data_IF_099510602182
#
_entry.id   IF_099510602182
#
_cell.length_a   1.000
_cell.length_b   1.000
_cell.length_c   1.000
_cell.angle_alpha   90.00
_cell.angle_beta   90.00
_cell.angle_gamma   90.00
#
_symmetry.space_group_name_H-M   'P 1'
#
loop_
_entity.id
_entity.type
_entity.pdbx_description
1 polymer ?
#
# COMPACT_ATOMS: atom_id res chain seq x y z
N UNK A 1 -1.06 10.50 2.09
CA UNK A 1 -1.80 9.33 1.30
C UNK A 1 -0.88 8.06 2.04
N UNK A 2 -2.15 6.80 2.28
CA UNK A 2 -1.93 6.10 2.83
C UNK A 2 -2.08 5.29 1.87
N UNK A 3 -1.31 3.90 1.70
CA UNK A 3 -1.28 2.82 0.76
C UNK A 3 -1.56 1.67 2.40
N UNK A 4 -2.50 0.90 1.95
CA UNK A 4 -2.51 -0.33 2.79
C UNK A 4 -2.47 -1.70 2.17
N UNK A 5 -1.90 -2.98 2.35
CA UNK A 5 -2.05 -4.13 1.61
C UNK A 5 -2.50 -5.00 2.82
N UNK A 6 -3.65 -6.16 2.98
CA UNK A 6 -4.05 -6.64 3.78
C UNK A 6 -4.22 -8.17 3.61
N UNK A 7 -4.45 -8.73 4.81
CA UNK A 7 -4.91 -10.46 4.99
C UNK A 7 -6.30 -10.82 4.66
N UNK A 8 -5.89 -12.13 3.73
CA UNK A 8 -6.85 -12.97 3.58
C UNK A 8 -6.82 -14.08 4.26
N UNK A 9 -7.62 -14.66 5.48
CA UNK A 9 -7.41 -15.93 6.47
C UNK A 9 -7.79 -16.93 5.69
N UNK A 10 -8.17 -17.08 4.64
CA UNK A 10 -8.34 -18.42 3.64
C UNK A 10 -7.39 -18.64 2.83
N UNK A 11 -6.40 -17.83 1.82
CA UNK A 11 -5.94 -18.04 1.51
C UNK A 11 -4.19 -18.45 1.44
N UNK A 12 -3.55 -19.06 1.28
CA UNK A 12 -2.17 -19.65 1.40
C UNK A 12 -0.57 -19.09 0.26
N UNK A 13 -1.13 -17.97 0.06
CA UNK A 13 -0.55 -17.86 -1.05
C UNK A 13 0.49 -15.85 -0.93
N UNK A 14 1.85 -15.84 -0.03
CA UNK A 14 2.49 -14.60 -0.69
C UNK A 14 3.64 -14.11 -0.50
N UNK A 15 4.25 -13.09 -1.03
CA UNK A 15 5.51 -12.57 -0.59
C UNK A 15 5.16 -11.03 -1.35
N UNK A 16 6.08 -9.95 -0.66
CA UNK A 16 5.37 -8.97 -1.37
C UNK A 16 6.90 -7.93 -0.80
N UNK A 17 7.09 -7.03 -1.62
CA UNK A 17 7.99 -5.89 -1.91
C UNK A 17 7.40 -4.59 -2.30
N UNK A 18 7.40 -3.28 -1.06
CA UNK A 18 7.30 -2.09 -1.31
C UNK A 18 8.45 -1.12 -2.52
N UNK A 19 8.23 -0.97 -3.73
CA UNK A 19 9.23 0.09 -4.14
C UNK A 19 8.15 1.41 -4.06
N UNK A 20 8.78 2.40 -3.48
CA UNK A 20 8.41 4.16 -4.07
C UNK A 20 10.01 4.68 -4.40
N UNK A 21 9.28 5.18 -5.61
CA UNK A 21 10.80 5.82 -6.30
C UNK A 21 10.07 7.34 -6.63
N UNK A 22 10.52 8.41 -6.60
CA UNK A 22 12.01 9.00 -6.10
C UNK A 22 11.64 9.68 -5.70
N UNK A 23 13.05 10.08 -4.76
CA UNK A 23 13.94 11.54 -4.42
C UNK A 23 13.97 11.13 -2.23
N UNK A 24 13.08 10.37 -2.05
CA UNK A 24 13.91 9.92 -0.36
C UNK A 24 13.02 8.79 -0.29
N UNK A 25 13.96 7.43 -0.31
CA UNK A 25 13.75 6.20 -0.04
C UNK A 25 13.44 6.14 1.48
N UNK A 26 12.61 5.87 2.22
CA UNK A 26 12.41 5.19 3.34
C UNK A 26 12.60 3.91 3.56
N UNK A 27 13.21 3.20 3.72
CA UNK A 27 12.92 1.77 4.28
C UNK A 27 12.91 1.07 5.87
N UNK A 28 11.72 0.74 5.82
CA UNK A 28 11.10 -0.01 7.06
C UNK A 28 11.03 -1.59 7.03
N UNK A 29 12.51 -1.99 7.79
CA UNK A 29 12.34 -3.66 8.02
C UNK A 29 10.78 -3.86 8.92
N UNK A 30 9.77 -4.08 7.74
CA UNK A 30 8.62 -4.19 8.53
C UNK A 30 8.27 -5.81 8.81
N UNK A 31 9.58 -6.46 8.44
CA UNK A 31 9.60 -8.27 8.59
C UNK A 31 8.60 -9.14 8.25
N UNK A 32 7.74 -9.14 6.99
CA UNK A 32 6.98 -9.88 6.45
C UNK A 32 6.99 -11.16 5.28
N UNK A 33 8.36 -11.88 5.51
CA UNK A 33 8.93 -12.54 4.97
C UNK A 33 8.32 -14.02 5.95
N UNK A 34 7.03 -14.44 5.94
CA UNK A 34 6.76 -15.17 7.32
C UNK A 34 5.83 -16.02 6.70
N UNK A 35 5.47 -16.37 5.20
CA UNK A 35 4.19 -16.58 4.70
C UNK A 35 3.04 -15.99 5.07
N UNK A 36 2.82 -15.30 5.60
CA UNK A 36 1.29 -15.51 6.62
C UNK A 36 1.00 -13.79 6.13
N UNK A 37 -0.62 -13.27 6.40
CA UNK A 37 -0.90 -12.24 5.52
C UNK A 37 -0.44 -11.50 6.58
N UNK A 38 -0.29 -10.01 6.25
CA UNK A 38 -0.34 -8.23 7.22
C UNK A 38 -1.40 -7.41 6.51
N UNK A 39 -1.30 -7.16 7.74
CA UNK A 39 -2.72 -6.19 7.39
C UNK A 39 -1.19 -4.82 8.00
N UNK A 40 -0.91 -3.80 6.42
CA UNK A 40 0.30 -3.02 6.23
C UNK A 40 -0.22 -1.57 5.67
N UNK A 41 0.27 -0.39 6.46
CA UNK A 41 -0.65 0.46 6.10
C UNK A 41 0.99 1.82 6.56
N UNK A 42 1.00 2.46 4.79
CA UNK A 42 1.78 3.77 4.88
C UNK A 42 1.29 4.91 5.66
N UNK A 43 1.53 6.17 5.77
CA UNK A 43 0.74 7.76 6.38
C UNK A 43 1.96 8.00 5.90
N UNK A 44 1.74 9.37 5.38
CA UNK A 44 2.45 10.34 5.19
C UNK A 44 1.64 12.23 5.45
N UNK A 45 1.91 12.58 5.53
CA UNK A 45 1.94 14.46 5.49
C UNK A 45 2.54 15.12 5.31
N UNK A 46 2.13 16.12 4.22
CA UNK A 46 3.06 17.27 3.22
C UNK A 46 3.15 18.05 4.46
N UNK A 47 2.84 18.48 5.52
CA UNK A 47 2.90 19.41 6.31
C UNK A 47 4.36 19.82 6.77
N UNK A 48 4.92 18.38 8.01
CA UNK A 48 6.40 18.69 8.17
C UNK A 48 7.20 17.40 7.51
N UNK A 49 6.33 16.57 6.12
CA UNK A 49 6.74 15.44 5.74
C UNK A 49 6.47 14.32 6.85
N UNK A 50 5.68 14.10 7.73
CA UNK A 50 5.47 12.93 8.53
C UNK A 50 5.16 11.93 8.13
N UNK A 51 5.70 10.87 8.36
CA UNK A 51 5.52 9.25 8.00
C UNK A 51 5.30 8.54 8.89
N UNK A 52 4.79 7.20 9.36
CA UNK A 52 4.50 5.91 9.73
C UNK A 52 4.27 4.97 9.04
N UNK A 53 4.88 3.63 9.31
CA UNK A 53 4.57 2.79 8.68
C UNK A 53 3.88 1.70 10.34
N UNK A 54 2.61 0.88 10.38
CA UNK A 54 1.99 -0.20 10.55
C UNK A 54 1.89 -1.35 9.89
N UNK A 55 2.62 -2.19 10.87
CA UNK A 55 2.37 -4.09 10.49
C UNK A 55 1.00 -4.28 11.86
N UNK A 56 0.10 -5.03 11.09
CA UNK A 56 -1.14 -5.82 11.92
C UNK A 56 -1.75 -4.25 12.85
N UNK A 57 -1.79 -3.11 12.92
CA UNK A 57 -2.30 -2.27 13.29
C UNK A 57 -0.99 -1.97 14.20
N UNK A 58 -0.22 -2.12 14.69
CA UNK A 58 0.99 -1.35 15.44
C UNK A 58 1.36 -0.69 14.37
N UNK A 59 2.47 0.95 15.34
CA UNK A 59 3.51 1.21 13.99
C UNK A 59 4.85 0.85 14.30
N UNK A 60 5.71 0.94 13.02
CA UNK A 60 6.37 -0.06 13.35
C UNK A 60 8.18 0.69 12.83
N UNK A 61 7.71 2.20 12.50
CA UNK A 61 8.55 2.61 11.78
C UNK A 61 8.22 3.79 12.22
N UNK A 62 8.46 4.75 11.87
CA UNK A 62 7.79 6.55 11.22
C UNK A 62 9.47 7.34 11.01
N UNK A 63 9.13 9.06 11.42
CA UNK A 63 9.41 10.05 10.89
C UNK A 63 9.09 11.03 10.47
N UNK A 64 10.05 12.04 9.90
CA UNK A 64 9.86 13.15 9.41
C UNK A 64 10.95 13.79 8.37
N UNK A 65 10.73 14.92 7.36
CA UNK A 65 11.22 15.05 6.49
C UNK A 65 10.81 14.91 4.86
N UNK A 66 10.11 13.76 5.23
CA UNK A 66 9.87 13.13 3.81
C UNK A 66 8.88 13.91 3.03
N UNK A 67 9.51 14.63 2.20
CA UNK A 67 9.00 15.15 1.04
C UNK A 67 8.20 16.70 1.34
N UNK A 68 8.83 17.12 2.53
CA UNK A 68 7.92 17.83 3.38
C UNK A 68 7.97 19.82 2.45
N UNK A 69 6.30 20.02 2.45
CA UNK A 69 6.02 21.32 2.23
C UNK A 69 5.16 20.50 0.58
N UNK A 70 5.99 19.21 0.14
CA UNK A 70 5.35 18.44 -1.67
C UNK A 70 3.94 18.53 -1.56
N UNK A 71 3.42 18.25 -2.56
CA UNK A 71 2.03 17.32 -3.05
C UNK A 71 1.93 16.66 -3.75
N UNK A 72 0.88 15.80 -4.08
CA UNK A 72 0.81 15.06 -5.02
C UNK A 72 0.08 15.52 -5.85
N UNK A 73 0.62 16.00 -6.94
CA UNK A 73 -0.53 16.47 -8.53
C UNK A 73 -1.19 15.35 -9.25
N UNK A 74 -2.05 15.87 -9.72
CA UNK A 74 -3.26 15.73 -10.23
C UNK A 74 -2.75 15.14 -11.46
N UNK A 75 -3.69 14.23 -12.06
CA UNK A 75 -3.61 13.76 -13.63
C UNK A 75 -2.76 11.89 -13.35
N UNK A 76 -2.40 11.96 -12.66
CA UNK A 76 -1.53 10.24 -12.19
C UNK A 76 -2.50 9.32 -12.48
N UNK A 77 -2.17 8.29 -12.82
CA UNK A 77 -2.76 6.58 -12.40
C UNK A 77 -2.02 5.80 -11.48
N UNK A 78 -2.82 5.38 -10.79
CA UNK A 78 -2.53 4.36 -9.38
C UNK A 78 -2.52 2.90 -10.34
N UNK A 79 -1.39 2.18 -10.03
CA UNK A 79 -0.54 0.68 -10.43
C UNK A 79 -0.47 0.10 -9.42
N UNK A 80 -0.97 -1.23 -9.13
CA UNK A 80 -0.64 -2.12 -7.85
C UNK A 80 0.55 -3.14 -8.91
N UNK A 81 1.35 -3.58 -8.34
CA UNK A 81 2.32 -4.60 -8.66
C UNK A 81 3.16 -4.43 -10.04
N UNK A 82 3.21 -3.28 -10.43
CA UNK A 82 4.58 -2.89 -11.16
C UNK A 82 5.21 -1.53 -10.96
N UNK A 83 6.14 -1.26 -10.99
CA UNK A 83 7.03 -0.16 -11.06
C UNK A 83 7.22 0.56 -12.37
N UNK A 84 6.23 1.79 -11.78
CA UNK A 84 5.75 2.97 -13.26
C UNK A 84 7.18 3.58 -13.15
N UNK A 85 7.62 3.39 -14.51
CA UNK A 85 8.78 4.50 -15.33
C UNK A 85 8.42 5.78 -16.13
N UNK A 86 6.92 5.73 -16.47
CA UNK A 86 5.94 6.26 -16.82
C UNK A 86 4.80 6.13 -16.96
N UNK A 87 3.49 7.22 -16.82
CA UNK A 87 2.20 7.02 -16.42
C UNK A 87 1.62 6.13 -17.34
N UNK A 88 1.25 5.37 -16.00
CA UNK A 88 0.61 3.89 -16.52
C UNK A 88 1.34 2.77 -17.33
N UNK A 89 2.91 2.90 -17.91
CA UNK A 89 3.91 1.93 -18.12
C UNK A 89 5.00 1.86 -18.19
N UNK A 90 5.71 1.70 -19.10
CA UNK A 90 7.12 1.57 -19.19
C UNK A 90 7.59 0.16 -18.10
N UNK A 91 6.52 -1.07 -17.87
CA UNK A 91 7.17 -1.75 -16.92
C UNK A 91 8.60 -2.64 -16.97
N UNK A 92 9.05 -3.11 -16.04
CA UNK A 92 10.27 -4.25 -15.63
C UNK A 92 9.72 -5.22 -15.37
N UNK A 93 9.53 -6.29 -15.58
CA UNK A 93 9.37 -7.66 -15.26
C UNK A 93 9.97 -8.00 -13.74
N UNK A 94 11.79 -7.43 -13.75
CA UNK A 94 12.40 -7.47 -12.46
C UNK A 94 12.40 -6.58 -11.68
N UNK A 95 11.49 -6.21 -11.99
CA UNK A 95 10.66 -5.09 -11.05
C UNK A 95 9.41 -5.17 -10.32
N UNK A 96 8.66 -6.52 -10.53
CA UNK A 96 7.38 -6.89 -10.55
C UNK A 96 7.25 -7.07 -9.34
N UNK A 97 5.83 -7.34 -8.49
CA UNK A 97 5.31 -7.59 -7.66
C UNK A 97 5.02 -8.90 -7.58
N UNK A 98 5.34 -10.00 -6.47
CA UNK A 98 5.21 -11.94 -7.16
C UNK A 98 4.44 -11.47 -5.54
N UNK A 99 2.92 -11.95 -5.33
CA UNK A 99 2.56 -12.62 -4.23
C UNK A 99 0.82 -11.76 -4.60
N UNK A 100 0.36 -12.47 -3.07
CA UNK A 100 -1.08 -11.65 -3.10
C UNK A 100 -1.25 -10.44 -2.29
N UNK A 101 -2.04 -10.09 -2.79
CA UNK A 101 -2.98 -8.61 -2.40
C UNK A 101 -4.68 -8.79 -2.59
N UNK A 102 -4.91 -8.29 -1.28
CA UNK A 102 -6.33 -7.52 -1.23
C UNK A 102 -6.83 -6.62 -0.41
N UNK A 103 -7.68 -6.28 -0.22
CA UNK A 103 -8.42 -5.19 0.47
C UNK A 103 -7.10 -3.77 0.40
N UNK A 104 -6.92 -3.57 -0.73
CA UNK A 104 -6.26 -2.28 -1.06
C UNK A 104 -6.72 -1.11 -1.52
N UNK A 105 -6.75 0.03 -0.73
CA UNK A 105 -7.51 1.09 -0.20
C UNK A 105 -6.36 2.54 0.04
N UNK A 106 -6.68 3.37 -0.65
CA UNK A 106 -6.02 4.65 -0.63
C UNK A 106 -7.01 6.63 0.03
N UNK A 107 -6.55 6.55 0.75
CA UNK A 107 -7.20 7.86 1.77
C UNK A 107 -6.27 9.45 1.10
N UNK A 108 -7.12 10.55 0.88
CA UNK A 108 -6.87 11.54 0.94
C UNK A 108 -6.23 12.44 2.07
N UNK A 109 -6.22 11.51 3.27
CA UNK A 109 -5.89 12.28 4.28
C UNK A 109 -5.47 11.06 5.24
N UNK A 110 -4.44 11.31 6.31
CA UNK A 110 -3.94 10.59 7.44
C UNK A 110 -4.88 9.99 8.00
N UNK A 111 -5.31 8.97 8.15
CA UNK A 111 -5.69 7.68 9.18
C UNK A 111 -5.05 7.51 10.40
N UNK A 112 -5.70 7.73 11.70
CA UNK A 112 -5.77 7.75 13.09
C UNK A 112 -5.25 6.07 12.97
N UNK A 113 -4.30 6.08 14.24
CA UNK A 113 -3.65 4.43 14.56
C UNK A 113 -4.93 4.00 14.75
N UNK A 114 -5.51 4.61 15.46
CA UNK A 114 -6.44 3.21 16.41
C UNK A 114 -7.86 2.99 15.06
N UNK A 115 -8.00 3.90 14.04
CA UNK A 115 -8.96 3.43 12.67
C UNK A 115 -7.81 2.38 12.08
N UNK A 116 -6.27 2.33 11.73
CA UNK A 116 -5.46 1.52 10.87
C UNK A 116 -5.34 0.38 12.32
N UNK A 117 -5.51 0.57 13.60
CA UNK A 117 -5.60 -0.57 14.50
C UNK A 117 -6.91 -1.54 14.69
N UNK A 118 -8.16 -0.90 14.33
CA UNK A 118 -9.65 -1.58 14.11
C UNK A 118 -9.46 -1.92 12.57
N UNK A 119 -9.05 -1.55 11.70
CA UNK A 119 -9.09 -2.14 10.18
C UNK A 119 -8.40 -3.49 10.40
N UNK A 120 -7.12 -3.72 10.70
CA UNK A 120 -6.32 -4.68 11.05
C UNK A 120 -7.57 -5.91 11.37
N UNK A 121 -8.07 -5.69 13.19
CA UNK A 121 -8.14 -6.14 14.05
C UNK A 121 -9.51 -7.03 13.93
N UNK A 122 -10.37 -5.99 12.65
CA UNK A 122 -11.75 -6.39 11.98
C UNK A 122 -11.82 -6.97 10.85
N UNK A 123 -10.24 -6.93 9.85
CA UNK A 123 -10.49 -7.03 8.03
C UNK A 123 -11.46 -6.55 7.87
N UNK A 124 -12.26 -5.37 8.28
CA UNK A 124 -13.25 -4.44 7.87
C UNK A 124 -12.44 -3.18 7.04
N UNK A 125 -12.02 -3.07 6.15
CA UNK A 125 -10.95 -1.87 5.87
C UNK A 125 -12.39 -0.92 4.89
N UNK A 126 -12.40 0.31 5.68
CA UNK A 126 -13.39 1.21 4.93
C UNK A 126 -12.71 2.08 4.07
N UNK A 127 -13.99 1.98 3.34
CA UNK A 127 -13.39 2.66 1.47
C UNK A 127 -12.72 3.89 1.02
N UNK A 128 -11.82 3.58 0.64
CA UNK A 128 -10.39 4.85 0.66
C UNK A 128 -11.46 6.05 0.12
N UNK A 129 -10.85 7.00 0.02
CA UNK A 129 -11.85 8.19 -0.71
C UNK A 129 -10.65 8.41 -1.85
N UNK A 130 -9.69 7.95 -2.34
CA UNK A 130 -8.77 8.24 -3.50
C UNK A 130 -9.11 7.41 -4.41
N UNK A 131 -8.59 5.88 -3.87
CA UNK A 131 -9.03 4.72 -4.85
C UNK A 131 -9.27 3.33 -3.39
N UNK A 132 -10.21 2.54 -4.05
CA UNK A 132 -10.36 1.32 -3.16
C UNK A 132 -10.62 -0.06 -3.91
N UNK A 133 -10.79 -1.34 -3.04
CA UNK A 133 -10.32 -2.50 -3.60
C UNK A 133 -10.92 -2.85 -4.92
N UNK A 134 -12.16 -3.01 -5.02
CA UNK A 134 -12.98 -3.15 -6.00
C UNK A 134 -12.58 -2.35 -7.45
N UNK A 135 -12.44 -0.96 -7.31
CA UNK A 135 -11.55 -0.22 -8.89
C UNK A 135 -10.13 -0.83 -8.62
N UNK A 136 -9.09 -1.52 -8.33
CA UNK A 136 -8.21 -2.53 -8.30
C UNK A 136 -8.16 -3.90 -9.17
N UNK A 137 -9.20 -4.96 -8.27
CA UNK A 137 -9.65 -5.78 -8.58
C UNK A 137 -10.60 -6.56 -9.80
N UNK A 138 -11.46 -5.19 -10.42
CA UNK A 138 -12.32 -5.16 -11.40
C UNK A 138 -11.60 -4.02 -12.32
N UNK A 139 -9.96 -3.97 -12.95
CA UNK A 139 -9.39 -3.53 -13.40
C UNK A 139 -8.26 -4.30 -13.52
N UNK A 140 -8.05 -5.58 -13.99
CA UNK A 140 -6.67 -6.48 -13.56
C UNK A 140 -6.17 -6.47 -15.19
N UNK A 141 -4.73 -6.35 -15.61
CA UNK A 141 -4.53 -6.52 -16.84
C UNK A 141 -3.14 -7.41 -16.47
N UNK A 142 -2.98 -8.30 -17.79
CA UNK A 142 -2.12 -9.32 -17.55
C UNK A 142 -2.13 -10.47 -16.80
N UNK A 143 -0.76 -11.45 -16.81
CA UNK A 143 -0.86 -12.76 -15.74
C UNK A 143 -1.16 -12.49 -14.09
N UNK A 144 -2.29 -11.63 -14.22
CA UNK A 144 -2.54 -11.79 -12.82
C UNK A 144 -3.94 -12.54 -12.18
N UNK A 145 -4.06 -13.42 -11.55
CA UNK A 145 -5.41 -14.08 -11.05
C UNK A 145 -6.40 -13.70 -9.95
N UNK A 146 -7.38 -13.11 -10.16
CA UNK A 146 -8.69 -12.72 -9.27
C UNK A 146 -8.82 -14.18 -8.57
N UNK A 147 -8.59 -14.49 -7.23
CA UNK A 147 -9.48 -15.54 -6.22
C UNK A 147 -10.64 -14.40 -5.47
N UNK A 148 -11.77 -15.48 -5.91
CA UNK A 148 -12.64 -15.15 -5.12
C UNK A 148 -12.78 -15.85 -3.90
N UNK A 149 -13.36 -15.28 -2.56
CA UNK A 149 -13.49 -16.25 -1.59
C UNK A 149 -14.79 -17.15 -1.97
#
# INVERSE_FOLDING_TARGET
MDAQLQCDPNDERTNTDYALKENSIVNADIGIEDDDWHHICFTWSSANGDYEFFKDGVSVGSGSGLHSGGHITSGGTTVIGQDQDTVGGDFDADQAFVGALTQVNVWGTVLSASDIKAQASTCHISQGSVNWWSQFKDNVHGGVIVVEP
#
